data_IF_312212605821
#
_entry.id   IF_312212605821
#
_cell.length_a   1.000
_cell.length_b   1.000
_cell.length_c   1.000
_cell.angle_alpha   90.00
_cell.angle_beta   90.00
_cell.angle_gamma   90.00
#
_symmetry.space_group_name_H-M   'P 1'
#
loop_
_entity.id
_entity.type
_entity.pdbx_description
1 polymer ?
#
# COMPACT_ATOMS: atom_id res chain seq x y z
N UNK A 1 -6.29 -2.95 19.68
CA UNK A 1 -5.67 -3.79 21.14
C UNK A 1 -4.42 -4.75 20.53
N UNK A 2 -3.76 -4.20 20.40
CA UNK A 2 -2.40 -5.55 20.40
C UNK A 2 -1.95 -6.08 21.96
N UNK A 3 -2.45 -7.08 21.98
CA UNK A 3 -2.45 -8.30 22.53
C UNK A 3 -1.25 -8.58 22.79
N UNK A 4 0.01 -8.29 22.09
CA UNK A 4 1.23 -8.15 22.74
C UNK A 4 1.76 -9.92 22.54
N UNK A 5 0.98 -10.59 21.37
CA UNK A 5 0.90 -11.85 21.15
C UNK A 5 2.50 -11.52 20.18
N UNK A 6 3.48 -12.60 20.01
CA UNK A 6 4.49 -12.70 19.31
C UNK A 6 4.13 -13.05 17.89
N UNK A 7 4.54 -12.47 16.55
CA UNK A 7 4.38 -13.11 15.47
C UNK A 7 5.31 -13.52 15.18
N UNK A 8 5.25 -14.99 14.58
CA UNK A 8 5.93 -16.24 13.75
C UNK A 8 5.43 -16.09 12.77
N UNK A 9 5.92 -16.16 11.55
CA UNK A 9 5.62 -16.59 10.14
C UNK A 9 6.15 -18.34 9.95
N UNK A 10 5.41 -18.98 9.94
CA UNK A 10 5.19 -20.72 10.55
C UNK A 10 5.50 -21.20 8.92
N UNK A 11 5.52 -20.06 7.72
CA UNK A 11 5.85 -21.00 6.40
C UNK A 11 6.46 -19.61 5.85
N UNK A 12 7.25 -20.09 4.88
CA UNK A 12 8.35 -18.93 4.03
C UNK A 12 7.84 -18.49 2.45
N UNK A 13 8.09 -17.50 2.35
CA UNK A 13 7.64 -17.03 0.94
C UNK A 13 7.38 -18.00 -0.31
N UNK A 14 8.04 -19.08 -0.73
CA UNK A 14 7.86 -20.12 -1.71
C UNK A 14 6.33 -20.85 -0.92
N UNK A 15 5.77 -20.72 0.02
CA UNK A 15 4.92 -21.11 0.43
C UNK A 15 5.10 -22.46 1.44
N UNK A 16 6.36 -23.17 1.34
CA UNK A 16 6.70 -24.17 2.72
C UNK A 16 7.04 -23.89 4.06
N UNK A 17 6.65 -24.48 4.77
CA UNK A 17 6.85 -24.69 6.29
C UNK A 17 8.20 -24.53 6.35
N UNK A 18 8.63 -23.31 7.33
CA UNK A 18 9.58 -23.08 7.95
C UNK A 18 10.63 -24.25 9.17
N UNK A 19 11.70 -24.64 8.90
CA UNK A 19 12.33 -25.65 10.03
C UNK A 19 12.18 -25.43 11.40
N UNK A 20 11.45 -25.89 11.66
CA UNK A 20 11.21 -25.80 13.91
C UNK A 20 9.72 -25.75 13.70
N UNK A 21 8.87 -26.15 12.65
CA UNK A 21 7.72 -26.23 12.89
C UNK A 21 6.93 -27.33 13.39
N UNK A 22 7.68 -28.44 12.37
CA UNK A 22 7.00 -29.65 13.20
C UNK A 22 8.04 -30.45 12.11
N UNK A 23 8.63 -31.70 12.78
CA UNK A 23 9.54 -32.57 11.77
C UNK A 23 8.70 -32.91 10.87
N UNK A 24 7.43 -33.49 10.67
CA UNK A 24 6.99 -33.83 9.46
C UNK A 24 5.97 -32.99 8.60
N UNK A 25 6.27 -31.79 8.94
CA UNK A 25 5.76 -30.61 8.05
C UNK A 25 6.91 -30.04 7.05
N UNK A 26 8.08 -29.49 8.19
CA UNK A 26 9.75 -29.19 7.82
C UNK A 26 9.57 -29.05 5.80
N UNK A 27 9.68 -27.93 5.14
CA UNK A 27 9.95 -27.96 3.93
C UNK A 27 8.77 -28.15 3.04
N UNK A 28 8.04 -28.50 3.63
CA UNK A 28 6.85 -28.88 2.61
C UNK A 28 5.74 -28.37 2.37
N UNK A 29 5.62 -28.42 1.08
CA UNK A 29 4.30 -26.85 0.79
C UNK A 29 3.03 -27.32 1.47
N UNK A 30 2.66 -26.10 2.05
CA UNK A 30 1.41 -25.64 3.10
C UNK A 30 0.61 -26.46 3.14
N UNK A 31 0.32 -25.68 1.28
CA UNK A 31 -1.63 -26.79 0.50
C UNK A 31 -1.67 -28.52 0.35
N UNK A 32 -0.36 -28.89 0.37
CA UNK A 32 -0.18 -30.25 0.60
C UNK A 32 -0.38 -31.18 1.55
N UNK A 33 -0.44 -30.15 3.26
CA UNK A 33 -0.15 -30.79 4.62
C UNK A 33 -1.35 -30.79 5.45
N UNK A 34 -2.65 -30.62 4.66
CA UNK A 34 -3.64 -29.77 5.27
C UNK A 34 -4.17 -31.25 6.60
N UNK A 35 -4.07 -32.44 5.79
CA UNK A 35 -4.24 -33.60 6.36
C UNK A 35 -3.28 -33.78 7.24
N UNK A 36 -1.96 -34.38 6.81
CA UNK A 36 -0.68 -34.57 7.78
C UNK A 36 -1.26 -33.15 9.14
N UNK A 37 -1.10 -31.95 9.31
CA UNK A 37 -1.82 -31.45 10.19
C UNK A 37 -2.86 -32.02 11.02
N UNK A 38 -3.75 -32.10 10.34
CA UNK A 38 -5.19 -32.84 11.05
C UNK A 38 -4.33 -34.14 12.03
N UNK A 39 -3.92 -34.81 11.18
CA UNK A 39 -3.23 -36.18 11.39
C UNK A 39 -2.51 -36.00 12.88
N UNK A 40 -1.98 -34.98 13.20
CA UNK A 40 -0.71 -34.33 14.10
C UNK A 40 -1.52 -33.81 15.38
N UNK A 41 -2.65 -33.54 15.18
CA UNK A 41 -3.02 -32.41 16.15
C UNK A 41 -4.38 -33.45 16.85
N UNK A 42 -4.42 -34.39 15.80
CA UNK A 42 -5.26 -35.22 16.57
C UNK A 42 -4.88 -36.74 17.57
N UNK A 43 -3.44 -36.76 17.03
CA UNK A 43 -2.25 -37.47 18.01
C UNK A 43 -2.38 -37.34 19.18
N UNK A 44 -2.48 -38.26 20.55
CA UNK A 44 -2.43 -37.63 21.61
C UNK A 44 -0.92 -37.55 21.88
N UNK A 45 -0.11 -38.77 21.33
CA UNK A 45 0.93 -38.86 22.12
C UNK A 45 2.46 -38.32 20.90
N UNK A 46 1.70 -37.20 20.01
CA UNK A 46 2.42 -36.06 19.85
C UNK A 46 3.55 -35.23 20.40
N UNK A 47 4.67 -34.93 20.27
CA UNK A 47 5.65 -34.25 21.48
C UNK A 47 5.42 -32.74 21.61
N UNK A 48 4.69 -32.24 20.47
CA UNK A 48 4.30 -30.91 19.83
C UNK A 48 2.60 -30.11 20.30
N UNK A 49 1.91 -31.15 19.58
CA UNK A 49 0.62 -30.72 19.67
C UNK A 49 -0.51 -31.84 19.82
N UNK A 50 0.35 -32.60 20.71
CA UNK A 50 -0.24 -33.52 21.34
C UNK A 50 -2.33 -33.40 21.79
N UNK A 51 -2.92 -33.82 20.77
CA UNK A 51 -4.58 -33.41 21.41
C UNK A 51 -5.25 -32.22 21.22
N UNK A 52 -4.58 -31.21 20.57
CA UNK A 52 -5.04 -29.71 20.21
C UNK A 52 -6.07 -29.32 19.33
N UNK A 53 -6.57 -30.72 18.58
CA UNK A 53 -8.09 -30.66 17.90
C UNK A 53 -9.26 -30.33 18.45
N UNK A 54 -9.42 -29.06 17.88
CA UNK A 54 -10.99 -28.40 19.37
C UNK A 54 -12.19 -29.28 18.30
N UNK A 55 -12.31 -29.47 16.88
CA UNK A 55 -12.93 -29.72 16.27
C UNK A 55 -12.58 -29.35 14.39
N UNK A 56 -12.97 -30.50 14.14
CA UNK A 56 -13.00 -30.82 12.48
C UNK A 56 -14.96 -30.28 11.87
N UNK A 57 -14.28 -29.95 10.46
CA UNK A 57 -15.76 -29.21 9.91
C UNK A 57 -15.21 -29.28 8.24
N UNK A 58 -15.99 -30.10 7.26
CA UNK A 58 -16.11 -29.99 5.87
C UNK A 58 -16.57 -28.77 5.79
N UNK A 59 -16.50 -27.67 5.14
CA UNK A 59 -16.97 -26.60 4.19
C UNK A 59 -16.80 -25.61 3.36
N UNK A 60 -17.76 -25.84 2.19
CA UNK A 60 -17.71 -25.75 1.11
C UNK A 60 -17.62 -23.88 0.90
N UNK A 61 -16.77 -23.81 0.40
CA UNK A 61 -16.22 -22.14 0.24
C UNK A 61 -15.42 -21.53 -0.91
N UNK A 62 -16.07 -20.41 -1.72
CA UNK A 62 -15.13 -20.47 -2.61
C UNK A 62 -13.57 -19.81 -1.98
N UNK A 63 -12.48 -20.36 -3.13
CA UNK A 63 -10.84 -19.89 -2.72
C UNK A 63 -10.50 -19.41 -3.69
N UNK A 64 -9.25 -17.99 -3.15
CA UNK A 64 -8.74 -17.32 -4.42
C UNK A 64 -7.49 -18.06 -4.80
N UNK A 65 -7.56 -17.32 -5.90
CA UNK A 65 -6.79 -18.23 -6.90
C UNK A 65 -5.80 -17.56 -7.72
N UNK A 66 -4.75 -17.21 -8.18
CA UNK A 66 -3.75 -16.58 -9.05
C UNK A 66 -4.41 -16.77 -10.28
N UNK A 67 -4.83 -15.02 -10.77
CA UNK A 67 -5.20 -15.31 -12.39
C UNK A 67 -4.42 -15.73 -13.62
N UNK A 68 -3.43 -15.22 -13.03
CA UNK A 68 -2.31 -16.04 -14.06
C UNK A 68 -1.88 -17.34 -14.24
N UNK A 69 -1.67 -18.04 -13.28
CA UNK A 69 -1.26 -19.24 -12.65
C UNK A 69 -1.91 -20.40 -12.36
N UNK A 70 -3.48 -19.78 -11.94
CA UNK A 70 -4.38 -21.24 -11.34
C UNK A 70 -4.08 -21.27 -9.96
N UNK A 71 -3.00 -21.14 -9.47
CA UNK A 71 -2.33 -21.67 -8.29
C UNK A 71 -2.98 -21.23 -7.09
N UNK A 72 -3.81 -21.56 -6.13
CA UNK A 72 -4.13 -20.93 -4.55
C UNK A 72 -3.19 -20.04 -4.01
N UNK A 73 -3.91 -19.16 -3.67
CA UNK A 73 -3.06 -18.04 -2.91
C UNK A 73 -3.08 -18.13 -1.39
N UNK A 74 -1.88 -17.57 -0.67
CA UNK A 74 -2.05 -17.64 0.71
C UNK A 74 -2.31 -16.14 1.23
N UNK A 75 -2.73 -16.20 2.57
CA UNK A 75 -2.79 -15.26 3.08
C UNK A 75 -1.33 -14.95 3.54
N UNK A 76 -0.61 -13.92 3.62
CA UNK A 76 0.70 -13.83 3.91
C UNK A 76 1.00 -12.70 4.82
N UNK A 77 1.33 -12.37 6.06
CA UNK A 77 1.98 -10.83 6.73
C UNK A 77 2.82 -10.61 6.12
N UNK A 78 2.68 -9.59 5.62
CA UNK A 78 4.00 -8.61 5.24
C UNK A 78 4.31 -6.99 5.58
N UNK A 79 5.09 -6.17 5.27
CA UNK A 79 5.29 -4.91 6.03
C UNK A 79 5.01 -4.09 5.06
N UNK A 80 4.02 -2.99 5.08
CA UNK A 80 3.60 -2.18 3.83
C UNK A 80 3.94 -0.80 4.80
N UNK A 81 3.89 0.16 3.50
CA UNK A 81 3.80 1.31 4.09
C UNK A 81 2.18 1.73 4.18
N UNK A 82 1.95 2.63 5.19
CA UNK A 82 0.90 3.11 5.32
C UNK A 82 0.71 4.49 4.90
N UNK A 83 -0.50 4.78 4.35
CA UNK A 83 -0.99 6.53 4.65
C UNK A 83 -1.99 6.57 5.95
N UNK A 84 -1.49 7.29 7.00
CA UNK A 84 -2.61 7.36 8.16
C UNK A 84 -4.00 8.13 8.16
N UNK A 85 -4.65 7.46 7.21
CA UNK A 85 -6.04 7.67 6.78
C UNK A 85 -6.91 8.28 8.00
N UNK A 86 -6.81 7.26 9.13
CA UNK A 86 -7.94 7.50 10.10
C UNK A 86 -7.50 8.82 11.09
N UNK A 87 -6.39 9.76 11.04
CA UNK A 87 -5.56 10.67 11.41
C UNK A 87 -7.26 11.92 10.68
N UNK A 88 -7.36 11.82 9.36
CA UNK A 88 -7.94 12.88 8.65
C UNK A 88 -9.41 12.55 8.48
N UNK A 89 -10.12 11.47 9.24
CA UNK A 89 -10.97 11.01 9.42
C UNK A 89 -12.51 12.19 9.34
N UNK A 90 -12.08 12.86 10.20
CA UNK A 90 -13.36 13.58 10.29
C UNK A 90 -13.67 14.71 9.07
N UNK A 91 -12.28 15.08 8.46
CA UNK A 91 -12.24 16.05 7.23
C UNK A 91 -12.59 15.09 6.32
N UNK A 92 -12.28 14.21 6.27
CA UNK A 92 -13.15 13.12 5.24
C UNK A 92 -14.72 13.42 4.94
N UNK A 93 -15.39 13.10 6.49
CA UNK A 93 -17.10 13.44 6.66
C UNK A 93 -16.97 14.75 6.40
N UNK A 94 -16.18 15.57 7.00
CA UNK A 94 -16.98 17.13 6.78
C UNK A 94 -16.64 17.86 5.39
N UNK A 95 -16.01 16.73 4.47
CA UNK A 95 -15.59 17.43 2.84
C UNK A 95 -17.06 16.41 2.15
N UNK A 96 -16.97 15.34 2.76
CA UNK A 96 -18.16 14.77 2.37
C UNK A 96 -19.68 15.15 2.23
N UNK A 97 -19.76 15.82 3.45
CA UNK A 97 -20.93 16.49 3.52
C UNK A 97 -21.00 17.98 2.75
N UNK A 98 -20.18 18.76 1.75
CA UNK A 98 -20.16 19.61 1.54
C UNK A 98 -20.35 19.08 -0.27
N UNK A 99 -20.36 18.01 -0.35
CA UNK A 99 -20.61 17.24 -2.31
C UNK A 99 -21.64 16.92 -2.12
N UNK A 100 -22.54 17.52 -3.38
CA UNK A 100 -24.17 17.51 -4.08
C UNK A 100 -23.70 16.03 -4.27
N UNK A 101 -24.40 14.74 -3.79
CA UNK A 101 -24.21 13.83 -4.57
C UNK A 101 -25.80 13.37 -5.38
N UNK A 102 -25.44 12.77 -6.47
CA UNK A 102 -27.23 12.07 -7.26
C UNK A 102 -27.14 11.11 -7.31
N UNK A 103 -27.66 9.76 -6.70
CA UNK A 103 -28.93 10.52 -5.73
C UNK A 103 -28.04 10.51 -4.48
N UNK A 104 -28.73 11.62 -3.56
CA UNK A 104 -28.00 11.73 -2.10
C UNK A 104 -27.74 10.27 -1.17
N UNK A 105 -28.57 9.16 -1.04
CA UNK A 105 -28.27 8.49 -0.43
C UNK A 105 -27.30 7.81 -0.87
N UNK A 106 -26.57 8.06 -1.53
CA UNK A 106 -25.15 7.39 -1.80
C UNK A 106 -24.16 8.10 -0.56
N UNK A 107 -24.21 9.37 -0.60
CA UNK A 107 -23.07 10.08 -0.01
C UNK A 107 -23.30 9.95 1.64
N UNK A 108 -24.21 10.07 1.90
CA UNK A 108 -24.72 9.85 3.43
C UNK A 108 -24.85 8.26 3.60
N UNK A 109 -25.21 7.22 3.21
CA UNK A 109 -25.44 5.78 3.09
C UNK A 109 -23.94 5.48 2.66
N UNK A 110 -24.06 4.80 1.12
CA UNK A 110 -22.83 3.72 1.14
C UNK A 110 -21.48 4.60 1.70
N UNK A 111 -20.98 5.67 0.75
CA UNK A 111 -20.18 6.60 1.01
C UNK A 111 -19.35 7.34 2.58
N UNK A 112 -20.38 7.53 2.96
CA UNK A 112 -20.57 8.42 4.44
C UNK A 112 -19.90 7.05 5.16
N UNK A 113 -20.62 5.82 5.30
CA UNK A 113 -20.61 4.56 6.77
C UNK A 113 -19.18 4.23 5.91
N UNK A 114 -18.43 3.93 4.30
CA UNK A 114 -17.03 3.94 4.32
C UNK A 114 -16.10 4.31 5.02
N UNK A 115 -16.62 5.89 5.21
CA UNK A 115 -15.77 7.09 5.81
C UNK A 115 -15.44 6.77 7.14
N UNK A 116 -16.76 6.62 8.09
CA UNK A 116 -16.74 6.89 9.38
C UNK A 116 -16.10 4.84 9.98
N UNK A 117 -16.16 4.44 9.10
CA UNK A 117 -15.37 2.98 9.15
C UNK A 117 -13.44 2.64 8.68
N UNK A 118 -13.41 4.68 8.21
CA UNK A 118 -11.94 4.40 6.94
C UNK A 118 -11.21 3.58 8.27
N UNK A 119 -10.06 3.41 7.63
CA UNK A 119 -8.76 2.59 7.89
C UNK A 119 -7.74 3.13 7.17
N UNK A 120 -6.34 3.11 8.04
CA UNK A 120 -5.42 3.63 7.34
C UNK A 120 -5.10 2.53 5.69
N UNK A 121 -4.69 3.47 5.16
CA UNK A 121 -4.52 3.10 3.54
C UNK A 121 -2.69 2.78 3.21
N UNK A 122 -3.20 1.02 3.11
CA UNK A 122 -1.91 0.23 2.66
C UNK A 122 -1.43 0.76 1.08
N UNK A 123 -0.28 1.51 1.20
CA UNK A 123 -0.09 1.97 0.29
C UNK A 123 0.89 1.77 -0.95
N UNK A 124 1.47 0.60 -0.16
CA UNK A 124 3.48 0.17 -1.07
C UNK A 124 2.60 -1.02 -1.53
N UNK A 125 2.95 -1.61 -3.10
CA UNK A 125 2.13 -2.63 -3.68
C UNK A 125 4.10 -3.39 -4.03
N UNK A 126 4.03 -4.56 -3.73
CA UNK A 126 5.16 -5.58 -4.22
C UNK A 126 5.50 -5.55 -5.67
N UNK A 127 5.33 -4.65 -6.81
CA UNK A 127 5.27 -5.02 -8.04
C UNK A 127 6.23 -4.20 -8.49
N UNK A 128 6.79 -4.69 -9.89
CA UNK A 128 7.96 -4.64 -10.76
C UNK A 128 7.91 -2.79 -11.02
N UNK A 129 6.49 -2.70 -11.71
CA UNK A 129 6.30 -1.79 -12.78
C UNK A 129 4.75 -0.57 -11.83
N UNK A 130 4.89 0.21 -11.43
CA UNK A 130 4.11 1.48 -11.87
C UNK A 130 4.74 2.75 -10.56
N UNK A 131 4.33 3.58 -10.13
CA UNK A 131 4.87 4.77 -9.64
C UNK A 131 5.87 4.58 -8.17
N UNK A 132 7.29 4.31 -8.52
CA UNK A 132 7.75 4.12 -7.11
C UNK A 132 7.89 4.66 -6.05
N UNK A 133 7.68 4.27 -4.82
CA UNK A 133 7.79 4.90 -3.62
C UNK A 133 9.15 5.68 -3.51
N UNK A 134 9.07 7.14 -2.74
CA UNK A 134 9.96 7.64 -2.95
C UNK A 134 10.78 7.99 -2.00
N UNK A 135 11.03 6.79 -1.22
CA UNK A 135 12.06 7.01 0.50
C UNK A 135 12.63 6.17 0.00
N UNK A 136 14.01 6.66 0.54
CA UNK A 136 15.14 6.08 0.91
C UNK A 136 15.14 5.47 2.50
N UNK A 137 15.88 4.48 2.67
CA UNK A 137 16.22 3.92 3.84
C UNK A 137 18.04 3.47 3.99
N UNK A 138 18.68 3.82 5.08
CA UNK A 138 19.72 3.17 5.38
C UNK A 138 19.40 2.07 6.49
N UNK A 139 20.26 1.15 6.73
CA UNK A 139 20.29 0.27 7.80
C UNK A 139 19.46 0.26 9.50
N UNK A 140 19.83 1.44 9.81
CA UNK A 140 19.39 1.90 11.15
C UNK A 140 17.96 2.33 11.49
N UNK A 141 17.26 2.60 9.82
CA UNK A 141 15.86 2.72 9.40
C UNK A 141 15.79 3.90 9.59
N UNK A 142 16.95 4.99 9.78
CA UNK A 142 16.59 6.69 8.54
C UNK A 142 16.25 6.71 7.95
N UNK A 143 15.34 7.42 7.36
CA UNK A 143 14.51 7.36 6.01
C UNK A 143 14.19 9.53 5.60
N UNK A 144 14.61 8.67 4.27
CA UNK A 144 14.17 10.30 3.52
C UNK A 144 13.42 9.57 2.45
N UNK A 145 12.57 10.85 2.60
CA UNK A 145 11.32 11.19 1.45
C UNK A 145 11.93 12.06 0.12
N UNK A 146 11.53 11.78 -1.21
CA UNK A 146 12.27 12.83 -1.62
C UNK A 146 10.72 12.83 -2.77
N UNK A 147 10.42 14.81 -2.71
CA UNK A 147 9.48 15.23 -3.95
C UNK A 147 9.85 15.52 -4.61
N UNK A 148 10.86 15.70 -5.36
CA UNK A 148 11.22 16.16 -6.45
C UNK A 148 12.06 15.97 -7.32
N UNK A 149 12.43 15.96 -8.62
CA UNK A 149 13.74 15.70 -9.56
C UNK A 149 14.93 16.37 -8.99
N UNK A 150 15.06 17.61 -8.82
CA UNK A 150 15.86 18.53 -8.10
C UNK A 150 16.24 18.24 -6.83
N UNK A 151 15.35 17.93 -6.00
CA UNK A 151 16.07 17.18 -4.59
C UNK A 151 16.73 15.99 -4.96
N UNK A 152 16.26 14.84 -5.81
CA UNK A 152 16.97 14.13 -5.85
C UNK A 152 18.03 14.18 -6.62
N UNK A 153 18.61 15.34 -7.37
CA UNK A 153 19.63 15.41 -8.06
C UNK A 153 20.50 16.39 -6.71
N UNK A 154 20.01 17.30 -5.90
CA UNK A 154 20.81 17.62 -4.96
C UNK A 154 21.17 16.41 -3.47
N UNK A 155 20.35 15.56 -3.34
CA UNK A 155 20.80 14.54 -2.38
C UNK A 155 21.78 13.31 -3.32
N UNK A 156 21.71 13.00 -4.47
CA UNK A 156 22.83 12.33 -5.21
C UNK A 156 23.99 13.05 -5.38
N UNK A 157 23.80 14.74 -5.31
CA UNK A 157 25.08 15.63 -5.33
C UNK A 157 25.77 15.24 -4.12
N UNK A 158 24.71 15.44 -2.63
CA UNK A 158 25.99 15.23 -0.79
C UNK A 158 26.24 13.34 -1.40
N UNK A 159 25.83 12.44 -2.16
CA UNK A 159 26.07 11.36 -2.11
C UNK A 159 27.67 10.64 -3.07
N UNK A 160 27.41 11.54 -3.77
CA UNK A 160 28.67 11.54 -4.27
C UNK A 160 29.45 12.20 -3.60
N UNK A 161 29.36 13.44 -3.51
CA UNK A 161 30.30 13.81 -2.25
C UNK A 161 31.06 13.33 -1.22
N UNK A 162 30.03 12.66 -0.99
CA UNK A 162 30.54 11.76 0.96
C UNK A 162 31.23 10.49 0.21
N UNK A 163 31.15 10.43 -1.36
CA UNK A 163 32.18 8.71 -1.79
C UNK A 163 31.44 7.67 -2.23
N UNK A 164 30.19 8.33 -2.51
CA UNK A 164 29.01 6.94 -3.37
C UNK A 164 28.94 7.34 -4.66
N UNK A 165 29.34 6.49 -5.40
CA UNK A 165 29.00 6.76 -7.02
C UNK A 165 27.40 6.56 -7.40
N UNK A 166 27.17 7.52 -7.64
CA UNK A 166 25.47 7.46 -8.45
C UNK A 166 25.76 7.37 -10.13
N UNK A 167 24.87 7.29 -10.85
CA UNK A 167 24.40 7.32 -12.43
C UNK A 167 24.23 9.17 -12.37
N UNK A 168 24.39 9.75 -13.46
CA UNK A 168 23.71 11.12 -13.71
C UNK A 168 22.37 11.04 -13.66
N UNK A 169 22.07 12.50 -12.69
CA UNK A 169 20.48 12.54 -12.93
C UNK A 169 19.78 13.47 -13.54
N UNK A 170 19.98 13.56 -15.07
CA UNK A 170 19.58 14.70 -15.69
C UNK A 170 17.64 14.81 -15.09
N UNK A 171 17.61 16.72 -16.00
CA UNK A 171 16.46 16.88 -15.64
C UNK A 171 14.47 16.17 -16.14
N UNK A 172 15.09 15.40 -16.78
CA UNK A 172 14.46 14.39 -17.62
C UNK A 172 14.43 12.70 -17.29
N UNK A 173 15.29 12.90 -15.48
CA UNK A 173 15.71 10.98 -15.59
C UNK A 173 14.58 10.49 -15.22
N UNK A 174 14.50 9.20 -15.89
CA UNK A 174 13.44 7.99 -15.74
C UNK A 174 13.30 7.81 -14.16
N UNK A 175 12.10 8.50 -13.88
CA UNK A 175 11.80 7.73 -11.96
C UNK A 175 11.58 6.46 -12.01
N UNK A 176 10.81 5.30 -13.02
CA UNK A 176 10.50 4.23 -12.86
C UNK A 176 11.83 3.55 -12.52
N UNK A 177 11.29 1.92 -12.14
CA UNK A 177 12.74 0.92 -12.17
C UNK A 177 12.70 0.80 -13.25
N UNK A 178 13.95 0.03 -13.63
CA UNK A 178 15.01 -0.05 -12.63
C UNK A 178 15.56 1.03 -12.62
N UNK A 179 16.11 2.33 -13.38
CA UNK A 179 16.55 3.29 -13.39
C UNK A 179 16.52 4.39 -11.73
N UNK A 180 15.50 4.55 -11.51
CA UNK A 180 15.50 5.05 -9.74
C UNK A 180 16.21 4.45 -9.04
N UNK A 181 16.12 3.15 -8.54
CA UNK A 181 16.31 2.23 -7.95
C UNK A 181 18.10 2.17 -8.05
N UNK A 182 19.07 2.57 -8.89
CA UNK A 182 20.54 2.88 -8.96
C UNK A 182 20.76 3.97 -8.49
N UNK A 183 20.21 4.79 -8.08
CA UNK A 183 20.21 5.99 -7.08
C UNK A 183 20.77 5.56 -5.67
N UNK A 184 22.00 6.16 -4.87
CA UNK A 184 22.00 5.84 -3.41
C UNK A 184 22.24 7.04 -2.90
N UNK A 185 21.15 7.42 -2.17
CA UNK A 185 21.65 8.49 -1.32
C UNK A 185 22.52 8.53 -0.07
N UNK A 186 22.41 9.24 0.71
CA UNK A 186 23.75 9.32 1.90
C UNK A 186 22.54 9.73 2.87
N UNK A 187 22.88 9.42 4.63
CA UNK A 187 21.95 9.96 5.55
C UNK A 187 22.79 11.03 5.97
N UNK A 188 22.45 11.63 7.19
CA UNK A 188 22.67 12.49 7.85
C UNK A 188 24.26 11.88 8.66
N UNK A 189 24.07 10.66 8.65
CA UNK A 189 25.27 9.81 9.62
C UNK A 189 26.59 9.74 8.77
N UNK A 190 25.79 9.92 7.38
CA UNK A 190 27.09 9.27 6.52
C UNK A 190 27.18 7.96 5.80
N UNK A 191 25.34 7.23 6.26
CA UNK A 191 25.31 5.87 5.73
C UNK A 191 24.61 5.74 4.39
N UNK A 192 24.78 4.48 3.55
CA UNK A 192 23.92 4.65 2.34
C UNK A 192 22.64 4.45 2.93
N UNK A 193 21.74 5.25 1.96
CA UNK A 193 20.49 4.71 1.87
C UNK A 193 20.07 4.00 0.65
N UNK A 194 19.15 3.25 0.65
CA UNK A 194 18.71 2.68 -0.84
C UNK A 194 17.32 2.87 -0.55
N UNK A 195 16.60 2.68 -1.62
CA UNK A 195 15.43 3.01 -1.97
C UNK A 195 14.43 2.08 -2.05
N UNK A 196 13.10 2.26 -0.70
CA UNK A 196 12.45 0.97 -0.75
C UNK A 196 11.69 0.25 -2.05
N UNK A 197 11.85 -0.95 -2.31
CA UNK A 197 11.44 -1.56 -3.30
C UNK A 197 10.24 -1.31 -3.59
N UNK A 198 9.43 -1.04 -2.96
CA UNK A 198 7.85 -0.84 -3.29
C UNK A 198 7.31 0.35 -4.61
N UNK A 199 6.16 -0.03 -5.04
CA UNK A 199 5.62 1.00 -5.89
C UNK A 199 4.57 1.26 -5.13
N UNK A 200 3.77 2.60 -5.80
CA UNK A 200 2.92 3.26 -4.80
C UNK A 200 1.26 2.50 -5.44
N UNK A 201 0.53 2.27 -4.74
CA UNK A 201 -0.85 1.74 -4.98
C UNK A 201 -1.50 2.75 -6.44
N UNK A 202 -1.80 1.99 -7.79
CA UNK A 202 -2.41 2.61 -8.58
C UNK A 202 -3.91 3.43 -8.60
N UNK A 203 -4.30 3.61 -7.27
CA UNK A 203 -5.68 4.05 -6.58
C UNK A 203 -5.21 5.48 -6.18
N UNK A 204 -3.64 5.68 -5.58
CA UNK A 204 -3.08 6.81 -5.44
C UNK A 204 -2.83 7.88 -6.90
N UNK A 205 -2.04 7.05 -8.14
CA UNK A 205 -1.85 7.59 -8.83
C UNK A 205 -3.43 8.37 -9.65
N UNK A 206 -4.36 7.34 -9.51
CA UNK A 206 -5.94 8.39 -10.00
C UNK A 206 -6.47 9.26 -8.93
N UNK A 207 -5.61 9.19 -8.26
CA UNK A 207 -6.86 10.02 -6.63
C UNK A 207 -5.90 11.13 -7.07
N UNK A 208 -4.94 11.52 -7.92
CA UNK A 208 -3.83 12.05 -7.81
C UNK A 208 -4.76 13.11 -9.48
N UNK A 209 -5.04 12.64 -10.08
CA UNK A 209 -5.80 13.39 -11.26
C UNK A 209 -5.83 14.47 -11.24
N UNK A 210 -6.58 15.15 -10.50
CA UNK A 210 -7.17 16.38 -10.51
C UNK A 210 -5.97 17.13 -10.35
N UNK A 211 -5.22 17.06 -10.33
CA UNK A 211 -3.84 18.28 -9.87
C UNK A 211 -2.34 17.67 -10.85
N UNK A 212 -2.31 16.40 -10.67
CA UNK A 212 -1.48 15.60 -11.76
C UNK A 212 -1.39 15.96 -13.21
N UNK A 213 -2.71 16.07 -13.87
CA UNK A 213 -2.97 16.14 -15.22
C UNK A 213 -2.58 17.95 -15.68
N UNK A 214 -2.38 18.30 -14.52
CA UNK A 214 -1.58 20.09 -14.63
C UNK A 214 -0.34 20.49 -14.34
N UNK A 215 0.51 18.91 -13.94
CA UNK A 215 1.67 19.53 -13.88
C UNK A 215 1.92 19.89 -12.15
N UNK A 216 0.73 19.92 -11.39
CA UNK A 216 1.14 21.32 -10.40
C UNK A 216 2.19 20.30 -9.06
N UNK A 217 2.32 21.16 -8.55
CA UNK A 217 2.58 22.12 -8.09
C UNK A 217 3.76 22.78 -8.85
N UNK A 218 4.17 22.28 -10.23
CA UNK A 218 5.71 22.36 -10.91
C UNK A 218 5.53 23.46 -12.27
N UNK A 219 4.37 23.97 -12.54
CA UNK A 219 3.95 24.57 -13.72
C UNK A 219 3.34 25.69 -13.08
N UNK A 220 2.95 26.62 -13.77
CA UNK A 220 1.95 27.77 -13.71
C UNK A 220 0.11 27.41 -13.60
N UNK A 221 0.61 27.45 -12.25
CA UNK A 221 -0.86 26.55 -11.87
C UNK A 221 -2.57 27.23 -11.92
N UNK A 222 -2.72 28.29 -13.28
CA UNK A 222 -3.71 28.90 -13.63
C UNK A 222 -4.99 27.79 -13.93
N UNK A 223 -4.55 26.87 -14.67
CA UNK A 223 -5.89 25.98 -14.61
C UNK A 223 -6.17 25.46 -13.82
N UNK A 224 -4.90 24.97 -12.95
CA UNK A 224 -5.58 23.94 -12.11
C UNK A 224 -6.43 24.83 -10.94
N UNK A 225 -5.96 26.35 -10.41
CA UNK A 225 -6.64 26.85 -9.54
C UNK A 225 -8.24 27.19 -9.93
N UNK A 226 -8.14 27.41 -11.55
CA UNK A 226 -9.74 27.95 -12.02
C UNK A 226 -10.16 26.48 -12.27
N UNK A 227 -9.84 25.32 -11.56
CA UNK A 227 -10.38 24.14 -12.27
C UNK A 227 -10.75 22.90 -10.69
N UNK A 228 -10.00 23.18 -9.48
CA UNK A 228 -9.89 22.63 -8.39
C UNK A 228 -10.55 23.19 -7.30
N UNK A 229 -11.32 22.53 -6.58
CA UNK A 229 -11.97 21.31 -6.39
C UNK A 229 -12.88 20.99 -8.26
N UNK A 230 -13.11 20.20 -8.75
CA UNK A 230 -13.55 20.19 -9.99
C UNK A 230 -15.10 20.14 -9.82
N UNK A 231 -15.62 20.57 -11.00
CA UNK A 231 -17.07 21.04 -10.80
C UNK A 231 -17.63 19.68 -10.83
N UNK A 232 -17.53 18.57 -11.33
CA UNK A 232 -18.40 17.47 -10.48
C UNK A 232 -17.91 16.04 -11.14
N UNK A 233 -18.10 15.06 -10.89
CA UNK A 233 -17.63 13.97 -11.46
C UNK A 233 -18.62 12.64 -11.81
N UNK A 234 -18.50 11.36 -12.31
CA UNK A 234 -19.35 10.60 -12.78
C UNK A 234 -19.15 9.34 -12.93
N UNK A 235 -19.11 8.51 -11.63
CA UNK A 235 -19.18 6.93 -12.18
C UNK A 235 -20.46 6.41 -11.58
N UNK A 236 -19.93 4.90 -11.71
CA UNK A 236 -20.47 4.05 -11.06
C UNK A 236 -20.83 4.07 -9.57
N UNK A 237 -21.44 3.54 -8.95
CA UNK A 237 -21.30 3.32 -7.36
C UNK A 237 -20.84 2.39 -6.78
N UNK A 238 -20.22 1.52 -7.27
CA UNK A 238 -18.85 0.63 -6.67
C UNK A 238 -17.87 1.78 -6.59
N UNK A 239 -17.35 2.84 -7.20
CA UNK A 239 -16.46 3.59 -6.95
C UNK A 239 -16.53 4.50 -5.43
N UNK A 240 -17.57 4.68 -4.78
CA UNK A 240 -17.77 4.58 -3.33
C UNK A 240 -16.47 4.22 -2.53
N UNK A 241 -15.92 2.98 -3.30
CA UNK A 241 -15.22 2.35 -2.53
C UNK A 241 -13.68 2.07 -3.36
N UNK A 242 -13.57 3.46 -4.50
CA UNK A 242 -12.37 3.33 -5.36
C UNK A 242 -12.09 4.87 -5.50
N UNK A 243 -12.50 5.27 -6.59
CA UNK A 243 -12.24 6.04 -7.40
C UNK A 243 -12.46 7.51 -6.75
N UNK A 244 -13.62 7.54 -6.64
CA UNK A 244 -14.83 8.79 -5.45
C UNK A 244 -13.45 8.96 -4.19
N UNK A 245 -13.52 7.58 -3.27
CA UNK A 245 -12.65 7.63 -2.07
C UNK A 245 -11.18 8.47 -2.22
N UNK A 246 -10.60 7.61 -3.60
CA UNK A 246 -9.10 8.13 -3.54
C UNK A 246 -9.04 9.59 -4.06
N UNK A 247 -9.56 10.06 -4.48
CA UNK A 247 -10.01 11.69 -5.15
C UNK A 247 -10.18 12.30 -3.77
N UNK A 248 -11.10 12.13 -2.95
CA UNK A 248 -11.16 12.71 -1.76
C UNK A 248 -10.08 12.31 -0.68
N UNK A 249 -9.49 11.42 -0.34
CA UNK A 249 -8.24 10.80 0.43
C UNK A 249 -7.35 11.65 0.25
N UNK A 250 -6.94 11.64 -1.01
CA UNK A 250 -5.61 12.31 -1.73
C UNK A 250 -5.35 14.04 -1.26
N UNK A 251 -6.83 14.39 -1.60
CA UNK A 251 -7.31 15.98 -1.89
C UNK A 251 -7.42 16.52 -0.61
N UNK A 252 -7.70 15.67 0.59
CA UNK A 252 -7.95 16.07 2.38
C UNK A 252 -6.66 15.98 2.89
N UNK A 253 -5.82 15.12 1.88
CA UNK A 253 -4.24 15.08 2.63
C UNK A 253 -3.45 16.12 1.95
N UNK A 254 -3.85 16.73 1.08
CA UNK A 254 -2.24 17.40 0.37
C UNK A 254 -2.74 18.96 0.43
N UNK A 255 -4.45 19.04 0.41
CA UNK A 255 -5.14 20.30 -0.50
C UNK A 255 -6.12 20.74 1.43
N UNK A 256 -5.63 19.67 2.30
CA UNK A 256 -7.37 20.21 3.09
C UNK A 256 -8.88 20.88 2.02
N UNK A 257 -9.02 19.70 0.98
CA UNK A 257 -9.96 19.91 0.36
C UNK A 257 -10.58 19.05 -0.15
N UNK A 258 -12.51 19.32 -0.65
CA UNK A 258 -12.82 18.31 -1.28
C UNK A 258 -11.79 18.23 -2.99
N UNK A 259 -12.31 16.95 -3.51
CA UNK A 259 -11.69 17.27 -4.93
C UNK A 259 -12.61 17.57 -6.20
N UNK A 260 -13.69 17.36 -5.94
CA UNK A 260 -15.01 17.28 -6.17
C UNK A 260 -16.25 18.28 -5.68
N UNK A 261 -17.11 18.71 -6.05
CA UNK A 261 -18.17 19.84 -6.03
C UNK A 261 -19.02 18.88 -5.89
N UNK A 262 -19.53 17.96 -6.92
CA UNK A 262 -20.92 17.10 -7.19
C UNK A 262 -20.16 15.95 -7.41
N UNK A 263 -20.82 14.49 -7.32
CA UNK A 263 -20.81 13.11 -7.92
C UNK A 263 -22.20 12.89 -7.98
N UNK A 264 -22.03 12.52 -9.48
CA UNK A 264 -23.33 11.61 -10.14
C UNK A 264 -22.95 10.30 -10.15
N UNK A 265 -23.71 9.61 -9.12
CA UNK A 265 -23.82 7.95 -9.29
C UNK A 265 -24.91 6.98 -9.89
#
# INVERSE_FOLDING_TARGET
>A
MEVGLPAYHTVSMEGNFVAGVHPELDGRYVKSCDDSVMDILVDQNDSIASGLLYREKSYLHDYPHCWRTDHPLLYYAMDSWFVRMTAVKERLLEFNDDVEWAPDWVGEGRFGEWLRNVKDWAISRERYWGTPLPVWRDEDGNMKCVGSIAELQAEVAKANAAGFENPECPDDVDLHRPVVDAFTLVSDDGKPMHREPFVMDCWFDSGCAPFAQWHHPFDENKTFNASFPVDYICEGVDQTRGWFYTLLAVSTTVFDSPAYKRCLS
#
